data_IF_686975530635
#
_entry.id   IF_686975530635
#
_cell.length_a   1.000
_cell.length_b   1.000
_cell.length_c   1.000
_cell.angle_alpha   90.00
_cell.angle_beta   90.00
_cell.angle_gamma   90.00
#
_symmetry.space_group_name_H-M   'P 1'
#
loop_
_entity.id
_entity.type
_entity.pdbx_description
1 polymer ?
#
# COMPACT_ATOMS: atom_id res chain seq x y z
N UNK A 1 18.59 -0.34 11.31
CA UNK A 1 18.08 -0.19 10.03
C UNK A 1 17.11 0.97 10.01
N UNK A 2 17.93 1.98 8.70
CA UNK A 2 17.01 3.18 7.86
C UNK A 2 15.69 2.94 8.29
N UNK A 3 15.54 4.32 9.09
CA UNK A 3 13.79 4.14 8.76
C UNK A 3 13.17 5.04 7.86
N UNK A 4 12.95 3.99 6.39
CA UNK A 4 12.44 3.81 5.26
C UNK A 4 11.25 4.35 5.48
N UNK A 5 10.50 5.57 6.18
CA UNK A 5 9.13 5.76 6.00
C UNK A 5 8.98 7.56 6.59
N UNK A 6 7.89 7.51 5.19
CA UNK A 6 7.55 9.01 5.21
C UNK A 6 6.37 9.24 5.60
N UNK A 7 5.97 9.99 5.92
CA UNK A 7 4.35 10.05 6.47
C UNK A 7 3.60 10.61 4.87
N UNK A 8 2.44 10.50 5.19
CA UNK A 8 1.74 11.45 3.96
C UNK A 8 0.39 11.46 4.80
N UNK A 9 -0.02 12.88 4.75
CA UNK A 9 -1.14 13.79 5.07
C UNK A 9 -2.00 14.18 4.08
N UNK A 10 -3.31 13.81 3.94
CA UNK A 10 -4.48 13.60 3.10
C UNK A 10 -5.45 14.48 3.33
N UNK A 11 -5.74 15.54 3.44
CA UNK A 11 -7.27 16.10 3.54
C UNK A 11 -8.27 15.22 2.78
N UNK A 12 -9.67 14.37 3.58
CA UNK A 12 -10.24 14.08 3.14
C UNK A 12 -11.74 14.77 3.77
N UNK A 13 -12.72 14.52 2.82
CA UNK A 13 -14.54 15.06 3.30
C UNK A 13 -14.55 14.22 4.89
N UNK A 14 -15.14 14.83 6.23
CA UNK A 14 -15.05 13.96 7.58
C UNK A 14 -16.00 12.45 7.20
N UNK A 15 -17.57 12.68 6.46
CA UNK A 15 -18.36 11.74 6.30
C UNK A 15 -17.14 10.42 5.10
N UNK A 16 -16.56 10.89 4.49
CA UNK A 16 -15.88 9.46 3.30
C UNK A 16 -14.67 9.04 4.22
N UNK A 17 -14.31 10.41 5.06
CA UNK A 17 -13.14 9.54 6.25
C UNK A 17 -14.46 8.42 7.22
N UNK A 18 -15.26 8.83 7.98
CA UNK A 18 -15.62 7.85 8.41
C UNK A 18 -16.33 6.39 7.98
N UNK A 19 -17.10 6.70 6.67
CA UNK A 19 -17.39 5.60 5.70
C UNK A 19 -16.01 4.52 5.69
N UNK A 20 -14.58 5.18 5.07
CA UNK A 20 -13.54 4.44 5.06
C UNK A 20 -13.71 3.86 6.61
N UNK A 21 -13.27 4.19 7.15
CA UNK A 21 -12.99 3.98 8.98
C UNK A 21 -13.85 2.62 9.10
N UNK A 22 -15.31 2.55 8.83
CA UNK A 22 -16.38 1.53 9.40
C UNK A 22 -15.64 0.33 8.35
N UNK A 23 -15.66 0.61 7.26
CA UNK A 23 -14.91 -0.62 5.84
C UNK A 23 -14.06 -1.02 6.68
N UNK A 24 -13.21 -0.43 7.05
CA UNK A 24 -11.74 -1.40 7.50
C UNK A 24 -12.33 -1.80 8.51
N UNK A 25 -13.01 -1.60 9.41
CA UNK A 25 -13.26 -1.85 10.82
C UNK A 25 -14.05 -3.56 10.58
N UNK A 26 -14.90 -3.26 9.48
CA UNK A 26 -15.28 -4.24 9.40
C UNK A 26 -14.43 -5.47 8.60
N UNK A 27 -13.62 -5.41 7.97
CA UNK A 27 -12.67 -6.25 7.59
C UNK A 27 -11.73 -6.64 8.16
N UNK A 28 -11.42 -6.11 9.12
CA UNK A 28 -9.92 -6.54 10.27
C UNK A 28 -8.57 -5.66 9.56
N UNK A 29 -9.06 -4.72 9.41
CA UNK A 29 -7.89 -4.11 8.11
C UNK A 29 -7.96 -2.60 8.83
N UNK A 30 -6.68 -2.13 8.88
CA UNK A 30 -6.71 -0.57 9.12
C UNK A 30 -6.90 0.27 7.57
N UNK A 31 -7.08 1.85 8.07
CA UNK A 31 -7.17 2.72 6.68
C UNK A 31 -5.92 3.16 6.12
N UNK A 32 -4.93 2.97 6.66
CA UNK A 32 -3.75 2.87 6.50
C UNK A 32 -3.06 1.72 5.90
N UNK A 33 -3.51 0.63 5.72
CA UNK A 33 -3.40 -0.39 4.85
C UNK A 33 -3.53 -0.81 3.57
N UNK A 34 -4.81 -0.51 3.64
CA UNK A 34 -6.19 -0.59 2.68
C UNK A 34 -5.25 1.14 1.73
N UNK A 35 -4.85 2.61 2.11
CA UNK A 35 -4.36 3.29 1.33
C UNK A 35 -2.57 3.00 1.11
N UNK A 36 -1.84 2.19 1.55
CA UNK A 36 -1.01 1.90 1.21
C UNK A 36 -0.79 0.52 -0.04
N UNK A 37 -2.20 -0.01 -0.17
CA UNK A 37 -2.17 -0.90 -0.99
C UNK A 37 -2.77 -0.19 -2.22
N UNK A 38 -3.22 0.64 -2.42
CA UNK A 38 -3.92 1.36 -3.36
C UNK A 38 -3.08 2.53 -3.98
N UNK A 39 -1.88 2.77 -3.48
CA UNK A 39 -1.12 3.54 -3.62
C UNK A 39 0.14 2.43 -4.72
N UNK A 40 0.47 1.36 -3.67
CA UNK A 40 0.96 0.47 -4.65
C UNK A 40 0.37 -0.35 -6.14
N UNK A 41 -0.79 -0.51 -5.78
CA UNK A 41 -1.64 -0.76 -7.45
C UNK A 41 -1.84 0.16 -7.64
N UNK A 42 -1.78 1.66 -7.62
CA UNK A 42 -1.73 2.64 -8.62
C UNK A 42 -0.41 2.95 -9.02
N UNK A 43 0.39 2.81 -8.64
CA UNK A 43 1.96 2.46 -9.06
C UNK A 43 2.48 1.85 -10.05
N UNK A 44 2.27 0.72 -9.68
CA UNK A 44 1.61 -0.52 -10.71
C UNK A 44 1.11 -1.11 -12.01
N UNK A 45 -0.16 0.08 -11.94
CA UNK A 45 -0.98 -0.12 -13.22
C UNK A 45 -0.67 1.35 -14.18
N UNK A 46 -0.06 2.44 -13.29
CA UNK A 46 0.59 3.25 -14.13
C UNK A 46 2.73 2.86 -14.27
N UNK A 47 2.76 1.96 -14.27
CA UNK A 47 4.05 1.48 -14.82
C UNK A 47 5.49 2.27 -13.96
N UNK A 48 4.78 2.73 -12.76
CA UNK A 48 5.83 3.94 -12.45
C UNK A 48 6.68 2.99 -11.19
N UNK A 49 8.14 3.00 -11.71
CA UNK A 49 9.18 2.01 -11.28
C UNK A 49 9.52 3.03 -9.78
N UNK A 50 9.96 2.37 -8.59
CA UNK A 50 10.28 2.99 -7.56
C UNK A 50 11.78 2.14 -6.74
N UNK A 51 12.54 2.77 -6.41
CA UNK A 51 13.90 2.02 -5.31
C UNK A 51 13.53 1.09 -4.46
N UNK A 52 12.03 1.25 -3.71
CA UNK A 52 11.92 0.80 -2.89
C UNK A 52 11.05 -0.71 -2.96
N UNK A 53 11.06 -0.79 -4.62
CA UNK A 53 9.74 -2.03 -5.13
C UNK A 53 10.44 -2.92 -4.80
N UNK A 54 9.36 -4.03 -4.11
CA UNK A 54 9.57 -5.55 -3.84
C UNK A 54 9.96 -6.34 -5.31
N UNK A 55 11.25 -6.31 -5.85
CA UNK A 55 11.49 -6.89 -7.08
C UNK A 55 10.92 -8.67 -6.74
N UNK A 56 9.82 -8.75 -7.61
CA UNK A 56 9.71 -10.29 -7.87
C UNK A 56 10.41 -11.23 -8.61
N UNK A 57 11.45 -10.99 -7.69
CA UNK A 57 12.38 -11.56 -8.49
C UNK A 57 12.39 -13.00 -7.56
N UNK A 58 11.74 -14.06 -8.14
CA UNK A 58 11.71 -15.36 -7.63
C UNK A 58 12.62 -16.16 -8.47
N UNK A 59 13.90 -16.04 -8.47
CA UNK A 59 14.36 -17.38 -8.86
C UNK A 59 14.39 -18.49 -8.29
N UNK A 60 13.02 -18.97 -9.29
CA UNK A 60 13.39 -20.80 -9.33
C UNK A 60 14.07 -21.59 -9.11
N UNK A 61 13.88 -21.92 -7.60
CA UNK A 61 15.41 -23.30 -7.70
C UNK A 61 15.05 -24.19 -9.09
N UNK A 62 16.16 -24.35 -9.59
CA UNK A 62 16.62 -24.95 -10.58
C UNK A 62 17.46 -25.97 -10.21
N UNK A 63 16.85 -26.85 -9.14
CA UNK A 63 17.85 -28.15 -8.74
C UNK A 63 18.00 -28.95 -10.17
N UNK A 64 18.90 -29.08 -10.17
CA UNK A 64 19.79 -29.69 -11.21
C UNK A 64 20.27 -31.05 -10.28
#
# INVERSE_FOLDING_TARGET
>A
MEKKTARLTILIDPDKKKALEELCLQQDVTPSQVIRQLIRDYLHKHQVEYPSQPTRSNPRVDNT
#
